data_IF_252083907800
#
_entry.id   IF_252083907800
#
_cell.length_a   1.000
_cell.length_b   1.000
_cell.length_c   1.000
_cell.angle_alpha   90.00
_cell.angle_beta   90.00
_cell.angle_gamma   90.00
#
_symmetry.space_group_name_H-M   'P 1'
#
loop_
_entity.id
_entity.type
_entity.pdbx_description
1 polymer ?
#
# COMPACT_ATOMS: atom_id res chain seq x y z
N UNK A 1 20.08 6.67 -3.19
CA UNK A 1 18.83 6.85 -3.20
C UNK A 1 18.56 6.16 -1.76
N UNK A 2 18.31 6.57 -0.79
CA UNK A 2 18.03 5.66 0.59
C UNK A 2 16.97 4.63 0.43
N UNK A 3 17.26 3.80 1.11
CA UNK A 3 16.19 2.35 0.88
C UNK A 3 14.83 2.73 1.88
N UNK A 4 14.51 3.51 2.92
CA UNK A 4 13.04 4.15 3.07
C UNK A 4 12.28 4.07 2.64
N UNK A 5 12.43 4.87 0.97
CA UNK A 5 11.17 5.36 -0.09
C UNK A 5 10.70 3.53 -0.94
N UNK A 6 11.37 2.55 0.11
CA UNK A 6 10.59 1.36 -0.46
C UNK A 6 9.72 1.11 -0.08
N UNK A 7 9.35 1.08 1.30
CA UNK A 7 8.08 0.82 2.36
C UNK A 7 6.73 1.73 1.99
N UNK A 8 6.72 2.86 1.29
CA UNK A 8 5.44 3.34 0.79
C UNK A 8 5.49 2.79 -0.83
N UNK A 9 6.42 2.42 -1.69
CA UNK A 9 6.56 1.81 -2.78
C UNK A 9 5.45 0.69 -2.93
N UNK A 10 5.40 0.27 -1.48
CA UNK A 10 4.47 -1.43 -1.60
C UNK A 10 3.13 -1.23 -1.81
N UNK A 11 2.78 0.00 -0.90
CA UNK A 11 1.28 0.20 -1.35
C UNK A 11 0.85 0.99 -2.65
N UNK A 12 1.43 1.49 -3.03
CA UNK A 12 1.54 2.73 -4.69
C UNK A 12 2.03 1.19 -5.55
N UNK A 13 2.78 0.30 -5.35
CA UNK A 13 2.37 -0.63 -6.66
C UNK A 13 1.18 -1.75 -6.31
N UNK A 14 0.75 -1.55 -5.12
CA UNK A 14 -0.70 -2.82 -4.80
C UNK A 14 -1.42 -1.77 -5.89
N UNK A 15 -1.45 -0.62 -5.54
CA UNK A 15 -2.76 0.32 -6.30
C UNK A 15 -2.82 0.32 -8.05
N UNK A 16 -1.38 0.84 -8.04
CA UNK A 16 -0.70 0.64 -10.05
C UNK A 16 -0.94 -1.02 -10.63
N UNK A 17 -0.64 -1.85 -9.79
CA UNK A 17 -0.99 -3.54 -10.46
C UNK A 17 -2.41 -3.65 -10.34
N UNK A 18 -3.04 -2.86 -9.28
CA UNK A 18 -5.10 -3.72 -9.33
C UNK A 18 -5.30 -3.47 -10.52
N UNK A 19 -5.61 -2.98 -11.82
CA UNK A 19 -5.96 -3.35 -12.93
C UNK A 19 -5.25 -4.96 -13.32
N UNK A 20 -4.07 -5.20 -13.11
CA UNK A 20 -3.50 -6.31 -13.64
C UNK A 20 -3.34 -7.81 -12.85
N UNK A 21 -4.49 -7.49 -11.85
CA UNK A 21 -4.61 -8.60 -11.25
C UNK A 21 -6.08 -9.45 -10.86
N UNK A 22 -6.48 -10.50 -11.70
CA UNK A 22 -7.41 -11.02 -12.72
C UNK A 22 -8.41 -10.86 -11.78
N UNK A 23 -7.52 -11.81 -10.33
CA UNK A 23 -9.24 -11.83 -8.91
C UNK A 23 -9.41 -10.56 -8.71
N UNK A 24 -8.90 -9.72 -9.31
CA UNK A 24 -9.94 -8.10 -8.57
C UNK A 24 -10.52 -7.83 -9.58
N UNK A 25 -10.23 -8.12 -11.03
CA UNK A 25 -11.73 -7.49 -11.99
C UNK A 25 -12.35 -9.03 -12.25
N UNK A 26 -12.47 -10.17 -11.22
CA UNK A 26 -13.44 -10.91 -11.15
C UNK A 26 -14.93 -10.45 -11.18
N UNK A 27 -16.15 -10.74 -11.56
CA UNK A 27 -17.55 -10.55 -11.30
C UNK A 27 -17.60 -11.07 -9.66
N UNK A 28 -16.87 -11.63 -8.93
CA UNK A 28 -17.04 -12.16 -7.50
C UNK A 28 -16.95 -10.88 -6.54
N UNK A 29 -18.35 -10.87 -5.78
CA UNK A 29 -18.45 -9.94 -4.86
C UNK A 29 -17.87 -10.44 -3.15
N UNK A 30 -17.25 -9.55 -2.82
CA UNK A 30 -16.29 -9.37 -1.72
C UNK A 30 -17.06 -9.07 -0.54
N UNK A 31 -17.73 -9.52 0.59
CA UNK A 31 -18.69 -8.31 1.44
C UNK A 31 -19.57 -7.92 1.30
N UNK A 32 -20.44 -8.48 -0.86
CA UNK A 32 -21.22 -7.56 -0.93
C UNK A 32 -20.67 -6.44 -1.99
N UNK A 33 -19.56 -6.36 -2.53
CA UNK A 33 -18.41 -5.25 -2.84
C UNK A 33 -17.58 -5.75 -3.99
N UNK A 34 -17.76 -5.43 -4.82
CA UNK A 34 -16.72 -5.58 -6.31
C UNK A 34 -15.29 -5.86 -5.46
N UNK A 35 -14.65 -6.62 -5.35
CA UNK A 35 -13.34 -6.58 -4.87
C UNK A 35 -12.47 -6.00 -5.66
N UNK A 36 -12.64 -5.07 -6.67
CA UNK A 36 -11.92 -4.03 -7.09
C UNK A 36 -12.05 -2.74 -5.61
N UNK A 37 -13.11 -2.56 -5.22
CA UNK A 37 -12.98 -1.56 -4.08
C UNK A 37 -12.62 -2.27 -2.90
N UNK A 38 -12.91 -3.38 -2.31
CA UNK A 38 -12.55 -3.95 -1.34
C UNK A 38 -10.79 -3.72 -1.50
N UNK A 39 -10.15 -4.42 -2.25
CA UNK A 39 -8.84 -4.37 -2.96
C UNK A 39 -8.07 -2.93 -2.19
N UNK A 40 -8.84 -2.00 -3.32
CA UNK A 40 -8.18 -0.54 -3.75
C UNK A 40 -8.43 0.24 -1.84
N UNK A 41 -9.57 -0.14 -1.37
CA UNK A 41 -9.90 0.49 0.26
C UNK A 41 -8.33 -0.13 1.19
N UNK A 42 -8.08 -1.05 1.02
CA UNK A 42 -6.89 -2.29 1.64
C UNK A 42 -5.60 -1.33 1.39
N UNK A 43 -5.33 -1.57 0.28
CA UNK A 43 -4.19 -0.48 -0.01
C UNK A 43 -4.61 0.53 0.14
N UNK A 44 -5.09 1.95 0.23
CA UNK A 44 -5.43 3.20 0.59
C UNK A 44 -4.87 3.10 2.44
N UNK A 45 -5.81 2.26 2.75
CA UNK A 45 -5.69 2.17 4.01
C UNK A 45 -4.16 1.79 4.64
N UNK A 46 -3.34 0.96 3.86
CA UNK A 46 -2.39 0.50 4.48
C UNK A 46 -0.99 1.52 3.27
N UNK A 47 -1.22 2.69 2.92
CA UNK A 47 -0.60 4.07 2.74
C UNK A 47 -0.38 4.94 3.82
N UNK A 48 -1.39 5.00 4.64
CA UNK A 48 -1.21 5.96 5.97
C UNK A 48 -0.41 5.28 6.74
N UNK A 49 0.14 4.12 7.42
CA UNK A 49 1.13 2.71 8.03
C UNK A 49 2.05 3.44 7.30
N UNK A 50 2.32 2.50 5.76
CA UNK A 50 3.72 2.48 5.31
C UNK A 50 4.35 4.53 5.58
N UNK A 51 3.60 5.93 5.14
CA UNK A 51 4.49 6.50 5.46
C UNK A 51 4.62 7.12 6.83
N UNK A 52 3.80 6.94 7.66
CA UNK A 52 4.19 6.65 9.21
C UNK A 52 5.41 6.30 9.62
N UNK A 53 5.82 4.81 9.10
CA UNK A 53 7.19 4.07 9.87
C UNK A 53 8.12 4.54 8.67
N UNK A 54 7.83 5.25 7.57
CA UNK A 54 8.90 5.59 7.11
C UNK A 54 9.29 6.95 7.68
N UNK A 55 8.38 7.69 8.54
CA UNK A 55 8.78 8.92 9.50
C UNK A 55 9.89 8.23 10.31
N UNK A 56 8.98 7.42 10.73
CA UNK A 56 9.68 6.46 12.51
C UNK A 56 11.03 6.42 12.15
N UNK A 57 11.36 5.50 11.13
CA UNK A 57 12.68 5.27 10.43
C UNK A 57 13.45 6.28 10.30
N UNK A 58 13.08 7.30 9.20
CA UNK A 58 14.01 8.41 9.07
C UNK A 58 14.33 9.31 10.49
N UNK A 59 13.49 9.39 11.40
CA UNK A 59 13.31 9.78 12.66
C UNK A 59 14.80 9.28 13.53
N UNK A 60 14.54 8.13 13.48
CA UNK A 60 15.37 7.02 14.15
C UNK A 60 16.96 7.29 13.48
N UNK A 61 16.67 7.28 12.12
CA UNK A 61 18.43 7.50 11.54
C UNK A 61 18.92 8.62 11.96
N UNK A 62 18.27 9.66 12.16
CA UNK A 62 18.40 11.52 12.82
C UNK A 62 19.15 11.39 13.88
N UNK A 63 18.49 10.30 14.88
CA UNK A 63 18.68 10.62 16.21
C UNK A 63 20.14 9.39 16.58
N UNK A 64 20.36 8.76 15.69
CA UNK A 64 21.77 7.56 15.68
C UNK A 64 23.06 8.72 15.11
N UNK A 65 22.46 9.59 14.48
CA UNK A 65 23.59 10.38 14.08
C UNK A 65 24.07 11.80 15.06
#
# INVERSE_FOLDING_TARGET
>A
MRPYHLIPAVPALGLVLMPFLPFVNTGGLWFGLPRMLVWGALWCVMCTPALLLTERLMNREEADK
#
